data_IF_544203812575
#
_entry.id   IF_544203812575
#
_cell.length_a   1.000
_cell.length_b   1.000
_cell.length_c   1.000
_cell.angle_alpha   90.00
_cell.angle_beta   90.00
_cell.angle_gamma   90.00
#
_symmetry.space_group_name_H-M   'P 1'
#
loop_
_entity.id
_entity.type
_entity.pdbx_description
1 polymer ?
#
# COMPACT_ATOMS: atom_id res chain seq x y z
N UNK A 1 12.67 -14.18 27.33
CA UNK A 1 11.93 -13.77 27.18
C UNK A 1 11.91 -13.10 25.84
N UNK A 2 10.95 -13.47 24.86
CA UNK A 2 10.80 -13.68 23.46
C UNK A 2 10.29 -11.98 23.74
N UNK A 3 11.23 -10.94 22.65
CA UNK A 3 10.63 -9.80 22.24
C UNK A 3 9.31 -9.90 21.23
N UNK A 4 8.55 -9.49 21.74
CA UNK A 4 7.79 -9.31 20.37
C UNK A 4 7.98 -8.14 19.54
N UNK A 5 8.12 -8.45 18.04
CA UNK A 5 8.35 -7.98 17.11
C UNK A 5 6.97 -6.98 16.89
N UNK A 6 7.27 -5.75 16.60
CA UNK A 6 6.50 -4.23 16.98
C UNK A 6 6.95 -3.67 15.53
N UNK A 7 6.13 -3.51 14.34
CA UNK A 7 6.95 -2.39 13.34
C UNK A 7 6.72 -0.73 14.08
N UNK A 8 7.37 -0.14 13.43
CA UNK A 8 7.82 1.39 13.62
C UNK A 8 7.14 2.53 12.81
N UNK A 9 6.08 3.01 13.62
CA UNK A 9 5.19 4.05 12.51
C UNK A 9 6.62 5.31 12.33
N UNK A 10 5.91 5.57 11.19
CA UNK A 10 6.90 6.73 10.17
C UNK A 10 6.26 7.37 9.05
N UNK A 11 6.32 8.62 9.24
CA UNK A 11 6.05 9.30 7.94
C UNK A 11 7.14 9.79 6.34
N UNK A 12 6.48 10.05 5.54
CA UNK A 12 7.42 10.35 4.86
C UNK A 12 6.75 11.41 3.92
N UNK A 13 7.54 12.91 3.29
CA UNK A 13 6.62 13.50 2.45
C UNK A 13 6.76 13.47 1.32
N UNK A 14 6.31 13.30 0.22
CA UNK A 14 6.66 13.04 -1.25
C UNK A 14 6.75 14.56 -1.75
N UNK A 15 7.41 14.33 -3.31
CA UNK A 15 7.79 15.35 -3.42
C UNK A 15 5.82 16.04 -4.18
N UNK A 16 5.48 15.54 -3.95
CA UNK A 16 3.75 16.36 -4.49
C UNK A 16 3.63 17.18 -3.16
N UNK A 17 4.05 16.95 -1.79
CA UNK A 17 3.61 17.64 -0.28
C UNK A 17 3.11 16.72 0.78
N UNK A 18 2.51 15.82 -0.22
CA UNK A 18 1.61 14.64 0.46
C UNK A 18 2.37 13.99 1.60
N UNK A 19 2.11 14.25 3.35
CA UNK A 19 2.52 13.00 3.44
C UNK A 19 1.72 11.49 4.38
N UNK A 20 2.89 10.86 3.69
CA UNK A 20 2.23 9.15 4.26
C UNK A 20 2.71 8.78 4.97
N UNK A 21 1.92 8.09 6.32
CA UNK A 21 2.16 7.18 6.86
C UNK A 21 2.41 6.21 6.45
N UNK A 22 3.57 5.09 7.51
CA UNK A 22 3.51 4.04 6.95
C UNK A 22 4.54 2.71 8.02
N UNK A 23 4.14 1.78 8.38
CA UNK A 23 4.07 1.30 9.37
C UNK A 23 5.84 0.30 8.83
N UNK A 24 6.74 0.67 9.15
CA UNK A 24 8.26 -0.52 9.01
C UNK A 24 8.27 -1.77 9.88
N UNK A 25 8.09 -3.02 9.33
CA UNK A 25 8.77 -3.58 10.07
C UNK A 25 10.43 -4.16 10.54
N UNK A 26 10.54 -3.34 10.06
CA UNK A 26 12.03 -3.72 9.83
C UNK A 26 12.73 -4.65 8.90
N UNK A 27 13.98 -5.35 9.11
CA UNK A 27 14.30 -6.76 8.50
C UNK A 27 14.94 -5.79 6.99
N UNK A 28 15.88 -4.44 7.45
CA UNK A 28 16.38 -4.10 6.64
C UNK A 28 17.80 -4.66 5.69
N UNK A 29 17.42 -4.73 4.03
CA UNK A 29 18.67 -5.45 3.13
C UNK A 29 17.27 -6.78 2.89
N UNK A 30 16.92 -7.13 3.42
CA UNK A 30 16.32 -8.07 2.47
C UNK A 30 14.52 -7.38 1.64
N UNK A 31 14.47 -8.68 0.55
CA UNK A 31 13.98 -7.87 -0.30
C UNK A 31 12.49 -7.47 0.11
N UNK A 32 12.23 -6.14 -0.48
CA UNK A 32 11.07 -5.37 -0.20
C UNK A 32 9.38 -5.79 -0.54
N UNK A 33 8.59 -5.65 0.50
CA UNK A 33 7.47 -6.12 0.03
C UNK A 33 6.74 -4.67 0.63
N UNK A 34 5.66 -4.43 -0.77
CA UNK A 34 4.63 -3.22 0.04
C UNK A 34 3.33 -3.53 -0.31
N UNK A 35 2.93 -2.94 1.21
CA UNK A 35 1.15 -3.51 1.48
C UNK A 35 0.47 -2.65 1.17
N UNK A 36 -0.67 -2.52 0.28
CA UNK A 36 -1.84 -1.60 -0.08
C UNK A 36 -3.72 -2.23 0.75
N UNK A 37 -3.56 -1.33 1.56
CA UNK A 37 -5.19 -1.86 2.14
C UNK A 37 -6.23 -1.70 1.42
N UNK A 38 -7.82 -2.36 1.53
CA UNK A 38 -9.08 -1.74 0.57
C UNK A 38 -9.74 -0.33 1.36
N UNK A 39 -10.48 -0.05 1.30
CA UNK A 39 -11.26 1.06 1.08
C UNK A 39 -11.46 1.53 2.59
N UNK A 40 -12.06 0.32 3.56
CA UNK A 40 -11.63 0.55 4.97
C UNK A 40 -10.60 0.37 5.43
N UNK A 41 -9.19 0.05 5.12
CA UNK A 41 -8.53 -0.45 5.84
C UNK A 41 -7.42 0.69 6.19
N UNK A 42 -6.30 0.09 6.48
CA UNK A 42 -5.54 1.19 7.25
C UNK A 42 -3.78 0.05 7.08
N UNK A 43 -2.59 0.70 7.29
CA UNK A 43 -2.08 -0.10 7.46
C UNK A 43 -1.49 -1.19 8.29
N UNK A 44 -2.51 -1.52 9.61
CA UNK A 44 -2.46 -2.10 10.54
C UNK A 44 -3.37 -3.26 10.20
N UNK A 45 -4.16 -3.14 8.89
CA UNK A 45 -5.14 -3.67 8.92
C UNK A 45 -4.16 -5.26 8.50
N UNK A 46 -2.95 -5.55 7.87
CA UNK A 46 -1.74 -6.11 7.70
C UNK A 46 -1.18 -6.68 8.74
N UNK A 47 -1.77 -6.38 9.65
CA UNK A 47 -0.67 -6.36 10.64
C UNK A 47 -0.11 -7.81 10.83
N UNK A 48 -0.76 -8.69 10.88
CA UNK A 48 -1.22 -10.73 10.55
C UNK A 48 0.09 -10.76 9.50
N UNK A 49 -0.26 -10.41 8.11
CA UNK A 49 0.24 -11.34 7.28
C UNK A 49 1.76 -10.46 7.11
N UNK A 50 1.82 -8.64 7.59
CA UNK A 50 3.19 -8.53 8.04
C UNK A 50 4.26 -8.95 8.61
N UNK A 51 3.62 -9.75 10.21
CA UNK A 51 4.52 -10.28 10.87
C UNK A 51 4.80 -11.62 10.32
N UNK A 52 3.88 -12.54 10.02
CA UNK A 52 4.51 -13.52 9.36
C UNK A 52 5.57 -12.96 8.42
N UNK A 53 5.09 -12.17 7.13
CA UNK A 53 6.28 -12.17 5.58
C UNK A 53 7.36 -11.32 6.67
N UNK A 54 7.53 -10.35 7.96
CA UNK A 54 8.82 -9.95 8.15
C UNK A 54 10.19 -10.31 8.65
N UNK A 55 9.88 -12.04 8.74
CA UNK A 55 11.25 -12.77 9.29
C UNK A 55 11.96 -12.62 7.88
N UNK A 56 11.68 -12.77 6.50
CA UNK A 56 11.81 -13.10 5.08
C UNK A 56 12.14 -11.89 4.13
N UNK A 57 10.98 -10.83 4.50
CA UNK A 57 10.81 -10.02 3.90
C UNK A 57 11.15 -8.64 4.46
N UNK A 58 11.33 -7.59 4.26
CA UNK A 58 11.27 -6.10 4.42
C UNK A 58 9.86 -5.48 3.74
N UNK A 59 9.10 -5.80 5.21
CA UNK A 59 7.77 -5.47 4.89
C UNK A 59 7.09 -3.87 5.27
N UNK A 60 7.01 -3.72 4.41
CA UNK A 60 6.18 -1.94 4.69
C UNK A 60 4.95 -1.65 4.26
N UNK A 61 3.76 -1.49 5.10
CA UNK A 61 2.16 -1.39 4.85
C UNK A 61 1.96 -0.18 4.80
N UNK A 62 1.45 0.63 4.16
CA UNK A 62 1.19 1.85 3.78
C UNK A 62 -0.12 2.42 4.40
N UNK A 63 -0.14 3.09 4.62
CA UNK A 63 -1.50 4.04 5.11
C UNK A 63 -1.59 5.01 3.68
N UNK A 64 -2.90 4.54 2.51
CA UNK A 64 -2.98 5.21 1.44
C UNK A 64 -3.75 6.62 1.73
N UNK A 65 -3.47 7.66 0.85
CA UNK A 65 -4.21 9.05 1.23
C UNK A 65 -5.52 8.51 1.41
N UNK A 66 -5.54 9.76 2.68
CA UNK A 66 -7.03 9.83 3.07
C UNK A 66 -7.18 8.89 3.84
N UNK A 67 -6.79 7.90 4.36
CA UNK A 67 -6.89 6.74 5.39
C UNK A 67 -5.50 6.89 6.65
N UNK A 68 -5.86 6.47 7.75
CA UNK A 68 -5.20 6.44 8.97
C UNK A 68 -4.45 7.39 9.48
N UNK A 69 -3.22 7.93 9.65
CA UNK A 69 -2.53 8.60 10.21
C UNK A 69 -1.80 8.93 8.34
N UNK A 70 -2.01 9.28 7.25
CA UNK A 70 -1.82 9.94 5.62
C UNK A 70 -2.79 11.28 5.92
N UNK A 71 -2.05 11.60 5.08
CA UNK A 71 -2.96 13.54 4.75
C UNK A 71 -4.24 12.86 4.16
N UNK A 72 -4.99 13.24 4.08
CA UNK A 72 -6.64 13.73 3.18
C UNK A 72 -5.78 14.37 1.73
N UNK A 73 -6.22 13.83 0.85
CA UNK A 73 -6.20 14.05 -0.61
C UNK A 73 -6.41 15.52 -0.54
N UNK A 74 -5.12 16.46 -1.06
CA UNK A 74 -5.01 17.66 -1.48
C UNK A 74 -6.38 17.51 -2.51
N UNK A 75 -7.06 18.97 -2.39
CA UNK A 75 -8.55 19.12 -3.06
C UNK A 75 -9.30 18.05 -3.70
N UNK A 76 -9.34 17.05 -1.94
CA UNK A 76 -10.31 15.81 -2.62
C UNK A 76 -10.02 15.05 -3.78
N UNK A 77 -8.71 14.68 -4.11
CA UNK A 77 -8.24 14.12 -5.33
C UNK A 77 -7.81 12.82 -4.86
N UNK A 78 -9.16 11.36 -4.91
CA UNK A 78 -8.82 10.33 -4.76
C UNK A 78 -8.98 9.47 -5.81
N UNK A 79 -8.56 10.02 -7.12
CA UNK A 79 -8.21 9.64 -8.18
C UNK A 79 -7.37 8.52 -8.15
N UNK A 80 -7.51 7.28 -9.49
CA UNK A 80 -6.62 5.98 -9.70
C UNK A 80 -5.28 6.65 -9.65
N UNK A 81 -5.26 7.76 -10.95
CA UNK A 81 -3.90 8.20 -11.18
C UNK A 81 -2.74 9.34 -9.52
N UNK A 82 -4.00 9.53 -8.65
CA UNK A 82 -3.80 9.98 -7.92
C UNK A 82 -2.58 9.13 -6.58
N UNK A 83 -3.43 7.74 -6.74
CA UNK A 83 -3.15 6.60 -5.87
C UNK A 83 -1.60 6.46 -6.50
N UNK A 84 -1.52 6.08 -7.76
CA UNK A 84 -0.40 5.54 -8.48
C UNK A 84 0.71 6.61 -8.46
N UNK A 85 0.80 7.81 -8.25
CA UNK A 85 1.72 9.02 -8.17
C UNK A 85 1.92 8.88 -6.43
N UNK A 86 1.27 8.59 -5.32
CA UNK A 86 1.78 8.12 -4.60
C UNK A 86 2.67 7.02 -4.17
N UNK A 87 2.30 5.86 -4.97
CA UNK A 87 3.01 4.92 -4.98
C UNK A 87 4.59 4.50 -5.75
N UNK A 88 4.52 5.75 -6.63
CA UNK A 88 5.84 5.94 -7.29
C UNK A 88 6.54 7.29 -6.45
N UNK A 89 5.55 7.95 -6.04
CA UNK A 89 6.87 8.90 -4.82
C UNK A 89 7.13 8.18 -3.67
N UNK A 90 6.27 6.82 -3.44
CA UNK A 90 6.96 6.27 -2.03
C UNK A 90 7.60 6.00 -2.37
N UNK A 91 7.91 4.94 -3.23
CA UNK A 91 8.99 3.53 -4.18
C UNK A 91 10.00 4.83 -3.84
N UNK A 92 10.35 6.00 -4.90
CA UNK A 92 11.14 6.54 -5.03
C UNK A 92 11.64 7.36 -3.42
N UNK A 93 10.84 7.70 -3.08
CA UNK A 93 11.79 8.51 -1.13
C UNK A 93 12.52 7.28 -0.67
N UNK A 94 11.98 5.84 -0.28
CA UNK A 94 12.48 4.76 0.62
C UNK A 94 13.55 4.10 -1.03
N UNK A 95 13.35 4.24 -1.76
CA UNK A 95 14.44 3.78 -2.45
C UNK A 95 14.25 2.35 -3.27
N UNK A 96 12.85 1.77 -3.43
CA UNK A 96 12.68 0.63 -3.76
C UNK A 96 12.41 0.37 -5.37
N UNK A 97 13.40 -0.16 -5.59
CA UNK A 97 13.53 -1.04 -7.27
C UNK A 97 13.28 -2.61 -7.05
N UNK A 98 12.66 -3.23 -7.58
CA UNK A 98 12.44 -4.46 -7.88
C UNK A 98 11.40 -4.93 -6.42
N UNK A 99 10.43 -4.07 -5.79
CA UNK A 99 9.97 -4.74 -4.98
C UNK A 99 8.58 -5.29 -5.15
N UNK A 100 8.08 -6.51 -4.24
CA UNK A 100 6.88 -6.67 -4.32
C UNK A 100 5.72 -6.00 -4.08
N UNK A 101 4.60 -5.83 -4.78
CA UNK A 101 3.57 -4.68 -4.40
C UNK A 101 2.33 -5.80 -4.14
N UNK A 102 1.96 -5.85 -2.90
CA UNK A 102 1.05 -6.44 -2.95
C UNK A 102 -0.62 -5.78 -2.20
N UNK A 103 -1.62 -6.28 -3.01
CA UNK A 103 -2.73 -4.80 -2.98
C UNK A 103 -3.99 -5.93 -2.62
N UNK A 104 -4.99 -5.43 -1.64
CA UNK A 104 -6.10 -5.97 -1.54
C UNK A 104 -7.40 -4.91 -2.01
N UNK A 105 -8.50 -5.47 -2.91
CA UNK A 105 -9.56 -4.58 -3.25
C UNK A 105 -9.02 -3.57 -3.69
N UNK A 106 -9.81 -2.13 -3.40
CA UNK A 106 -9.27 -0.95 -3.70
C UNK A 106 -7.63 -0.82 -3.56
N UNK A 107 -6.46 -1.17 -2.84
CA UNK A 107 -5.22 -1.08 -2.58
C UNK A 107 -5.22 -2.41 -4.30
N UNK A 108 -5.74 -3.44 -4.26
CA UNK A 108 -5.48 -4.42 -5.28
C UNK A 108 -5.80 -3.72 -6.93
N UNK A 109 -6.61 -2.68 -6.92
CA UNK A 109 -6.58 -2.05 -8.05
C UNK A 109 -5.75 -0.53 -8.49
N UNK A 110 -5.55 -0.51 -7.07
CA UNK A 110 -4.16 1.23 -6.94
C UNK A 110 -2.94 0.51 -7.61
N UNK A 111 -2.54 -1.21 -6.94
CA UNK A 111 -1.61 -2.31 -7.50
C UNK A 111 -1.40 -2.25 -8.86
N UNK A 112 -2.58 -2.76 -9.61
CA UNK A 112 -2.70 -2.86 -11.16
C UNK A 112 -2.77 -1.77 -11.92
N UNK A 113 -3.13 -0.51 -11.34
CA UNK A 113 -2.86 0.67 -12.43
C UNK A 113 -1.72 0.86 -12.46
N UNK A 114 -1.03 0.58 -11.16
CA UNK A 114 0.59 0.85 -11.12
C UNK A 114 1.63 0.46 -11.83
N UNK A 115 0.96 -0.99 -11.79
CA UNK A 115 1.62 -1.99 -12.78
C UNK A 115 1.62 -2.04 -14.24
N UNK A 116 0.31 -1.36 -14.56
CA UNK A 116 0.25 -1.53 -15.61
C UNK A 116 1.27 0.11 -16.28
N UNK A 117 1.52 1.04 -15.13
CA UNK A 117 2.26 2.19 -15.91
C UNK A 117 4.03 2.24 -15.46
N UNK A 118 4.24 1.65 -14.43
CA UNK A 118 5.59 1.52 -13.74
C UNK A 118 5.88 -0.51 -13.82
N UNK A 119 5.45 -1.02 -14.47
CA UNK A 119 5.99 -2.46 -14.06
C UNK A 119 7.42 -2.84 -14.27
N UNK A 120 8.39 -1.98 -14.71
CA UNK A 120 9.95 -2.23 -14.44
C UNK A 120 10.14 -1.99 -12.65
N UNK A 121 9.31 -1.15 -12.11
CA UNK A 121 9.76 -1.05 -10.82
C UNK A 121 9.69 -2.48 -10.04
N UNK A 122 8.80 -3.38 -10.01
CA UNK A 122 8.20 -4.34 -9.98
C UNK A 122 8.89 -5.68 -9.89
N UNK A 123 9.44 -6.32 -8.77
CA UNK A 123 9.80 -7.99 -9.16
C UNK A 123 8.92 -9.05 -9.29
N UNK A 124 7.54 -8.78 -8.62
CA UNK A 124 6.48 -9.32 -8.04
C UNK A 124 4.93 -8.27 -7.62
N UNK A 125 3.60 -9.01 -8.63
CA UNK A 125 2.26 -8.66 -7.86
C UNK A 125 1.58 -9.55 -7.61
N UNK A 126 0.98 -9.17 -6.17
CA UNK A 126 0.12 -10.12 -5.79
C UNK A 126 -1.06 -8.85 -5.69
N UNK A 127 -2.27 -9.87 -6.06
CA UNK A 127 -3.67 -8.86 -5.66
C UNK A 127 -4.68 -9.69 -4.69
N UNK A 128 -4.69 -9.82 -3.49
CA UNK A 128 -5.52 -10.37 -2.94
C UNK A 128 -7.29 -9.83 -3.04
N UNK A 129 -7.80 -10.90 -3.46
CA UNK A 129 -9.72 -10.64 -3.58
C UNK A 129 -9.89 -9.60 -4.70
N UNK A 130 -9.41 -9.71 -5.39
CA UNK A 130 -9.92 -8.61 -6.71
C UNK A 130 -8.99 -9.14 -7.70
N UNK A 131 -10.48 -9.34 -8.88
CA UNK A 131 -9.39 -9.74 -10.37
C UNK A 131 -9.72 -8.44 -11.16
N UNK A 132 -8.73 -8.56 -12.69
CA UNK A 132 -9.16 -7.19 -13.22
C UNK A 132 -9.51 -6.24 -13.41
N UNK A 133 -10.68 -7.42 -13.68
CA UNK A 133 -12.59 -6.42 -13.85
C UNK A 133 -13.10 -6.88 -12.98
N UNK A 134 -13.88 -5.77 -12.48
CA UNK A 134 -14.71 -6.15 -11.05
C UNK A 134 -16.61 -6.11 -11.44
N UNK A 135 -17.27 -6.50 -10.85
CA UNK A 135 -18.84 -6.67 -11.68
C UNK A 135 -19.58 -5.05 -10.69
N UNK A 136 -19.83 -3.95 -11.82
CA UNK A 136 -20.14 -3.11 -11.53
C UNK A 136 -21.21 -2.96 -10.10
N UNK A 137 -22.33 -4.13 -9.82
CA UNK A 137 -23.41 -4.45 -9.12
C UNK A 137 -22.63 -5.00 -7.74
N UNK A 138 -21.71 -5.16 -7.78
CA UNK A 138 -20.90 -5.64 -6.75
C UNK A 138 -20.35 -4.04 -5.77
N UNK A 139 -19.81 -3.19 -7.07
CA UNK A 139 -19.11 -1.92 -6.50
C UNK A 139 -20.29 -0.96 -5.69
N UNK A 140 -21.60 -1.36 -6.79
CA UNK A 140 -22.69 -0.05 -6.00
C UNK A 140 -22.71 -0.71 -5.27
N UNK A 141 -23.25 -1.80 -4.45
CA UNK A 141 -23.45 -2.20 -3.31
C UNK A 141 -23.00 -2.02 -2.38
N UNK A 142 -21.28 -1.95 -2.36
CA UNK A 142 -20.92 -1.34 -1.21
C UNK A 142 -20.92 -0.19 -1.12
N UNK A 143 -20.64 0.17 -2.07
CA UNK A 143 -20.96 2.15 -2.18
C UNK A 143 -22.18 2.42 -1.41
N UNK A 144 -23.57 1.85 -1.48
CA UNK A 144 -24.65 1.85 -0.84
C UNK A 144 -24.87 1.49 0.53
N UNK A 145 -23.68 0.12 0.83
CA UNK A 145 -23.49 0.18 2.66
C UNK A 145 -22.66 0.80 2.97
N UNK A 146 -22.17 1.77 2.38
CA UNK A 146 -20.81 2.80 2.86
C UNK A 146 -21.85 4.22 3.51
#
# INVERSE_FOLDING_TARGET
MTTKIKPESKKVKLNSGINLHYLDWGNRGAPDVLLLHGLRGHAHSWDDVSLALCQDYRVLALDQRGRGESDWAPEGDYSGSAFVEDILGFSDALNLDGFTLVGHSMGGRNSLAFAGRHSEKLAKLCIVDIGPSVDPRGGQRITQEL
#
